data_IF_596155627705
#
_entry.id   IF_596155627705
#
_cell.length_a   1.000
_cell.length_b   1.000
_cell.length_c   1.000
_cell.angle_alpha   90.00
_cell.angle_beta   90.00
_cell.angle_gamma   90.00
#
_symmetry.space_group_name_H-M   'P 1'
#
loop_
_entity.id
_entity.type
_entity.pdbx_description
1 polymer ?
#
# COMPACT_ATOMS: atom_id res chain seq x y z
N UNK A 1 7.31 6.13 -13.04
CA UNK A 1 6.80 4.81 -11.90
C UNK A 1 8.41 4.20 -12.43
N UNK A 2 9.33 4.24 -13.18
CA UNK A 2 10.66 3.27 -13.64
C UNK A 2 11.08 3.57 -12.44
N UNK A 3 11.98 4.37 -12.00
CA UNK A 3 12.67 5.06 -10.29
C UNK A 3 12.05 3.75 -9.53
N UNK A 4 11.07 3.50 -9.21
CA UNK A 4 9.90 3.19 -8.03
C UNK A 4 10.25 1.54 -8.74
N UNK A 5 10.07 1.46 -9.90
CA UNK A 5 10.15 -0.16 -10.11
C UNK A 5 11.21 -0.36 -9.89
N UNK A 6 12.75 0.35 -10.11
CA UNK A 6 14.07 -0.27 -10.40
C UNK A 6 14.22 -0.34 -8.38
N UNK A 7 13.50 0.61 -7.73
CA UNK A 7 13.86 0.47 -6.47
C UNK A 7 13.14 -1.13 -5.89
N UNK A 8 11.63 -1.24 -6.26
CA UNK A 8 11.27 -2.10 -5.81
C UNK A 8 11.68 -3.88 -6.57
N UNK A 9 12.62 -3.96 -7.96
CA UNK A 9 12.67 -4.74 -7.95
C UNK A 9 14.55 -4.95 -7.47
N UNK A 10 14.90 -3.51 -6.98
CA UNK A 10 16.73 -4.47 -6.56
C UNK A 10 15.89 -4.66 -5.01
N UNK A 11 15.06 -4.27 -3.74
CA UNK A 11 14.68 -4.62 -2.87
C UNK A 11 14.29 -6.26 -3.25
N UNK A 12 13.15 -6.55 -3.98
CA UNK A 12 12.96 -8.33 -4.15
C UNK A 12 14.31 -9.21 -4.58
N UNK A 13 15.45 -8.55 -4.94
CA UNK A 13 16.30 -9.64 -5.25
C UNK A 13 17.57 -9.77 -4.09
N UNK A 14 17.18 -8.50 -3.01
CA UNK A 14 17.90 -8.83 -1.88
C UNK A 14 17.61 -7.65 -0.80
N UNK A 15 16.50 -8.91 -0.27
CA UNK A 15 15.47 -8.07 0.86
C UNK A 15 16.15 -7.78 2.48
N UNK A 16 17.49 -8.53 2.14
CA UNK A 16 17.99 -8.30 3.59
C UNK A 16 19.20 -7.52 4.02
N UNK A 17 19.18 -6.68 2.61
CA UNK A 17 20.51 -5.38 2.88
C UNK A 17 19.68 -3.99 2.77
N UNK A 18 19.24 -4.27 4.09
CA UNK A 18 18.14 -2.91 4.48
C UNK A 18 19.26 -2.08 5.15
N UNK A 19 19.62 -0.83 4.80
CA UNK A 19 20.60 -0.02 5.64
C UNK A 19 20.33 0.02 6.62
N UNK A 20 18.82 -0.04 7.63
CA UNK A 20 18.25 0.07 8.98
C UNK A 20 18.44 -1.61 9.36
N UNK A 21 19.53 -1.68 10.02
CA UNK A 21 19.64 -2.75 11.14
C UNK A 21 20.70 -3.23 11.87
N UNK A 22 21.22 -3.16 12.66
CA UNK A 22 21.96 -3.92 14.24
C UNK A 22 21.66 -5.18 14.56
N UNK A 23 22.02 -6.25 14.39
CA UNK A 23 21.62 -7.46 14.72
C UNK A 23 20.77 -7.99 14.42
N UNK A 24 20.34 -9.22 12.86
CA UNK A 24 19.39 -9.69 12.41
C UNK A 24 19.04 -11.30 13.14
N UNK A 25 18.48 -11.43 13.51
CA UNK A 25 17.84 -13.30 13.68
C UNK A 25 17.57 -13.58 12.34
N UNK A 26 18.07 -14.50 12.26
CA UNK A 26 17.61 -15.41 10.66
C UNK A 26 16.41 -15.44 10.67
N UNK A 27 15.67 -15.21 10.96
CA UNK A 27 13.63 -16.16 11.10
C UNK A 27 12.48 -14.57 10.91
N UNK A 28 13.57 -13.35 10.79
CA UNK A 28 12.86 -12.38 10.85
C UNK A 28 12.40 -12.47 9.12
N UNK A 29 10.88 -12.21 9.05
CA UNK A 29 10.56 -11.83 7.71
C UNK A 29 10.72 -10.40 7.42
N UNK A 30 11.31 -10.20 6.07
CA UNK A 30 11.70 -8.48 5.47
C UNK A 30 10.24 -7.91 4.85
N UNK A 31 9.90 -6.89 5.16
CA UNK A 31 8.63 -6.07 4.61
C UNK A 31 9.16 -4.74 3.91
N UNK A 32 7.98 -5.05 2.76
CA UNK A 32 8.32 -3.61 1.89
C UNK A 32 6.96 -3.23 2.33
N UNK A 33 7.01 -1.66 2.52
CA UNK A 33 5.11 -1.39 1.80
C UNK A 33 6.08 -0.13 1.11
N UNK A 34 5.15 -0.14 -0.05
CA UNK A 34 4.85 1.14 -1.23
C UNK A 34 3.29 1.57 -0.85
N UNK A 35 3.74 3.06 -1.07
CA UNK A 35 2.88 3.73 -0.75
C UNK A 35 2.42 4.68 -2.19
N UNK A 36 1.26 5.68 -2.23
CA UNK A 36 1.24 6.20 -3.14
C UNK A 36 -0.34 5.88 -3.75
N UNK A 37 -0.90 6.80 -4.46
CA UNK A 37 -2.29 7.11 -5.11
C UNK A 37 -2.73 6.96 -6.11
N UNK A 38 -1.96 6.36 -6.75
CA UNK A 38 -2.18 5.14 -8.46
C UNK A 38 -1.36 3.24 -8.03
N UNK A 39 -1.54 3.46 -7.29
CA UNK A 39 -0.67 1.95 -6.96
C UNK A 39 -1.29 0.88 -8.06
N UNK A 40 -2.70 0.51 -7.62
CA UNK A 40 -3.58 -0.55 -7.99
C UNK A 40 -4.11 -0.96 -9.12
N UNK A 41 -3.98 0.54 -9.97
CA UNK A 41 -4.55 -0.05 -11.52
C UNK A 41 -2.79 0.11 -12.40
N UNK A 42 -1.49 -0.02 -11.76
CA UNK A 42 -0.15 -0.15 -12.60
C UNK A 42 0.17 -1.15 -12.65
N UNK A 43 -0.14 -1.84 -13.68
CA UNK A 43 0.05 -3.25 -14.25
C UNK A 43 1.00 -3.70 -13.71
N UNK A 44 2.30 -3.74 -14.13
CA UNK A 44 3.61 -4.31 -13.30
C UNK A 44 3.81 -4.29 -12.43
N UNK A 45 2.83 -3.69 -10.90
CA UNK A 45 2.56 -4.11 -9.78
C UNK A 45 1.16 -5.53 -9.53
N UNK A 46 1.19 -5.56 -10.68
CA UNK A 46 0.01 -6.61 -10.08
C UNK A 46 0.08 -7.80 -9.16
N UNK A 47 1.17 -8.35 -9.32
CA UNK A 47 1.54 -9.65 -8.62
C UNK A 47 2.38 -9.64 -7.58
N UNK A 48 2.35 -8.31 -6.89
CA UNK A 48 3.38 -7.93 -5.90
C UNK A 48 2.53 -8.29 -4.41
N UNK A 49 1.68 -7.54 -4.31
CA UNK A 49 0.45 -7.59 -3.07
C UNK A 49 0.71 -8.34 -2.30
N UNK A 50 1.04 -8.84 -1.35
CA UNK A 50 0.18 -9.63 -0.21
C UNK A 50 -0.53 -9.01 0.25
N UNK A 51 -0.91 -7.81 0.89
CA UNK A 51 -2.05 -7.49 1.51
C UNK A 51 -2.16 -5.88 0.86
N UNK A 52 -3.11 -5.24 0.39
CA UNK A 52 -3.61 -4.19 0.51
C UNK A 52 -4.76 -3.40 1.07
N UNK A 53 -4.30 -1.86 1.12
CA UNK A 53 -4.63 -1.37 1.65
C UNK A 53 -5.49 0.66 1.29
N UNK A 54 -6.53 0.79 1.13
CA UNK A 54 -6.89 1.96 0.74
C UNK A 54 -7.53 2.74 1.25
N UNK A 55 -7.31 3.93 1.46
CA UNK A 55 -7.67 4.92 2.30
C UNK A 55 -8.62 6.05 1.72
N UNK A 56 -9.67 5.95 2.49
CA UNK A 56 -10.68 6.40 1.79
C UNK A 56 -11.35 7.40 2.53
N UNK A 57 -11.40 9.21 1.90
CA UNK A 57 -12.14 10.81 2.43
C UNK A 57 -12.93 11.02 1.82
N UNK A 58 -14.21 11.39 2.62
CA UNK A 58 -15.18 12.02 1.72
C UNK A 58 -14.81 13.34 0.90
N UNK A 59 -15.11 13.43 0.10
CA UNK A 59 -14.93 14.56 -1.19
C UNK A 59 -14.80 15.65 -0.17
N UNK A 60 -15.64 16.23 0.32
CA UNK A 60 -15.40 17.77 1.49
C UNK A 60 -14.81 17.72 2.07
N UNK A 61 -14.16 16.54 2.75
CA UNK A 61 -12.81 16.64 3.95
C UNK A 61 -12.23 16.61 3.18
N UNK A 62 -11.53 15.75 1.88
CA UNK A 62 -10.19 15.72 0.95
C UNK A 62 -10.13 16.74 0.28
N UNK A 63 -11.31 18.04 -0.06
CA UNK A 63 -10.89 18.70 -0.60
C UNK A 63 -10.34 20.25 0.93
N UNK A 64 -11.16 20.00 1.34
CA UNK A 64 -10.84 20.65 2.64
C UNK A 64 -9.46 20.91 2.68
N UNK A 65 -8.60 19.32 3.49
CA UNK A 65 -7.14 18.96 3.60
C UNK A 65 -6.58 19.34 2.18
N UNK A 66 -6.53 18.84 0.91
CA UNK A 66 -5.61 19.18 -0.03
C UNK A 66 -5.28 20.62 -0.41
N UNK A 67 -6.70 21.56 0.31
CA UNK A 67 -6.37 23.39 0.04
C UNK A 67 -5.33 23.37 1.28
N UNK A 68 -4.91 22.77 2.17
CA UNK A 68 -4.04 23.37 3.18
C UNK A 68 -2.71 22.65 3.23
N UNK A 69 -2.68 22.08 2.02
CA UNK A 69 -1.17 21.71 1.05
C UNK A 69 -1.17 22.43 0.05
N UNK A 70 0.44 22.86 -0.05
CA UNK A 70 1.09 23.00 -1.14
C UNK A 70 1.90 22.39 -1.97
N UNK A 71 1.38 21.88 -3.19
CA UNK A 71 1.96 21.53 -4.23
C UNK A 71 2.99 22.53 -5.46
N UNK A 72 3.88 21.52 -6.15
CA UNK A 72 4.94 21.92 -6.71
C UNK A 72 4.30 21.42 -8.25
N UNK A 73 3.77 22.09 -9.36
CA UNK A 73 3.55 23.49 -9.35
C UNK A 73 2.20 23.54 -8.07
N UNK A 74 1.55 24.80 -7.81
CA UNK A 74 0.40 24.97 -6.69
C UNK A 74 -0.61 24.60 -7.72
N UNK A 75 -2.07 24.19 -7.04
CA UNK A 75 -3.10 23.62 -7.86
C UNK A 75 -3.50 25.11 -8.24
N UNK A 76 -3.85 25.25 -9.71
CA UNK A 76 -4.62 26.69 -10.26
C UNK A 76 -6.44 26.49 -9.37
N UNK A 77 -6.89 27.24 -9.40
CA UNK A 77 -8.04 27.58 -9.43
C UNK A 77 -8.99 26.66 -9.72
N UNK A 78 -10.04 25.65 -8.86
CA UNK A 78 -10.93 24.84 -9.68
C UNK A 78 -10.33 23.53 -10.22
N UNK A 79 -8.86 23.50 -9.89
CA UNK A 79 -8.32 22.00 -10.08
C UNK A 79 -8.88 20.95 -9.40
N UNK A 80 -9.63 21.01 -8.32
CA UNK A 80 -9.99 19.96 -7.40
C UNK A 80 -10.43 19.54 -8.18
N UNK A 81 -11.96 19.85 -8.37
CA UNK A 81 -13.49 19.71 -9.30
C UNK A 81 -13.17 19.33 -10.25
N UNK A 82 -12.13 19.63 -11.20
CA UNK A 82 -12.56 19.95 -12.25
C UNK A 82 -11.25 18.88 -13.06
N UNK A 83 -10.68 17.87 -11.95
CA UNK A 83 -9.28 17.64 -12.17
C UNK A 83 -9.39 16.47 -11.37
N UNK A 84 -8.57 16.66 -9.97
CA UNK A 84 -8.45 15.80 -8.91
C UNK A 84 -9.22 14.38 -8.76
N UNK A 85 -10.76 14.85 -8.21
CA UNK A 85 -11.59 14.57 -7.75
C UNK A 85 -12.22 13.30 -9.19
N UNK A 86 -12.36 13.85 -10.27
CA UNK A 86 -12.77 13.07 -11.35
C UNK A 86 -11.58 12.07 -11.46
N UNK A 87 -10.52 12.15 -11.69
CA UNK A 87 -9.35 11.41 -11.52
C UNK A 87 -9.07 10.09 -10.80
N UNK A 88 -9.98 10.61 -9.21
CA UNK A 88 -10.00 10.02 -8.15
C UNK A 88 -10.84 9.06 -8.31
N UNK A 89 -12.36 9.37 -8.91
CA UNK A 89 -13.22 8.52 -9.13
C UNK A 89 -13.22 7.66 -10.42
N UNK A 90 -12.00 7.98 -11.18
CA UNK A 90 -12.10 6.98 -12.43
C UNK A 90 -10.91 6.01 -11.95
N UNK A 91 -9.97 6.41 -11.19
CA UNK A 91 -9.10 5.11 -10.75
C UNK A 91 -9.86 4.22 -9.48
N UNK A 92 -11.10 5.27 -9.09
CA UNK A 92 -12.03 3.75 -7.95
C UNK A 92 -12.63 2.72 -9.06
N UNK A 93 -13.06 2.91 -10.36
CA UNK A 93 -13.62 2.68 -11.53
C UNK A 93 -12.77 1.40 -11.62
N UNK A 94 -12.08 2.00 -11.94
CA UNK A 94 -10.43 1.16 -12.58
C UNK A 94 -9.90 -0.25 -11.44
N UNK A 95 -10.44 0.14 -9.99
CA UNK A 95 -9.36 -0.52 -9.07
C UNK A 95 -11.03 -1.51 -8.89
N UNK A 96 -12.51 -1.09 -9.00
CA UNK A 96 -13.42 -1.84 -8.68
C UNK A 96 -13.78 -3.30 -9.58
N UNK A 97 -13.09 -2.70 -10.80
CA UNK A 97 -13.06 -3.72 -11.80
C UNK A 97 -12.66 -5.56 -11.35
N UNK A 98 -11.11 -4.82 -10.36
CA UNK A 98 -9.92 -5.93 -10.25
C UNK A 98 -10.50 -7.00 -9.09
N UNK A 99 -10.47 -8.42 -9.42
CA UNK A 99 -10.72 -9.20 -8.00
C UNK A 99 -9.34 -9.37 -7.11
N UNK A 100 -9.36 -8.08 -6.88
CA UNK A 100 -8.22 -8.38 -5.50
C UNK A 100 -9.12 -8.08 -3.78
N UNK A 101 -8.66 -8.65 -3.12
CA UNK A 101 -8.92 -8.51 -1.77
C UNK A 101 -8.53 -6.98 -1.00
N UNK A 102 -8.75 -6.07 -1.15
CA UNK A 102 -9.01 -4.47 -0.62
C UNK A 102 -9.38 -4.22 0.90
N UNK A 103 -8.94 -4.06 1.65
CA UNK A 103 -8.94 -3.38 3.05
C UNK A 103 -9.42 -2.10 2.77
N UNK A 104 -10.53 -1.08 2.62
CA UNK A 104 -10.85 -0.27 2.47
C UNK A 104 -10.69 0.35 4.05
N UNK A 105 -9.95 1.59 4.78
CA UNK A 105 -9.50 2.39 5.28
C UNK A 105 -10.71 3.87 5.43
N UNK A 106 -10.82 4.37 6.73
CA UNK A 106 -11.78 5.30 7.02
C UNK A 106 -10.71 6.46 7.29
N UNK A 107 -10.06 7.26 6.40
CA UNK A 107 -9.24 8.24 6.56
C UNK A 107 -9.78 9.29 7.19
N UNK A 108 -10.85 9.46 7.84
CA UNK A 108 -11.46 10.56 8.30
C UNK A 108 -11.12 10.36 10.14
N UNK A 109 -10.30 8.90 10.31
CA UNK A 109 -9.99 8.77 11.58
C UNK A 109 -8.24 9.08 11.88
N UNK A 110 -8.40 9.05 13.58
CA UNK A 110 -6.65 9.44 13.72
C UNK A 110 -6.01 8.86 13.37
N UNK A 111 -4.89 9.19 13.61
CA UNK A 111 -3.46 8.47 12.43
C UNK A 111 -3.09 7.13 13.74
N UNK A 112 -3.40 7.35 14.95
CA UNK A 112 -3.79 6.31 16.09
C UNK A 112 -4.31 5.27 15.69
N UNK A 113 -5.70 5.63 15.54
CA UNK A 113 -6.79 4.38 14.58
C UNK A 113 -6.28 3.78 13.88
N UNK A 114 -5.88 4.25 12.75
CA UNK A 114 -5.34 4.03 11.68
C UNK A 114 -4.41 2.94 11.97
N UNK A 115 -3.21 3.28 12.63
CA UNK A 115 -2.00 2.48 12.49
C UNK A 115 -2.50 1.19 13.32
N UNK A 116 -2.98 1.28 14.65
CA UNK A 116 -3.94 0.33 15.51
C UNK A 116 -3.98 -0.86 14.60
N UNK A 117 -5.60 -0.13 13.51
CA UNK A 117 -6.07 -1.10 12.99
C UNK A 117 -5.23 -1.49 11.55
N UNK A 118 -4.68 -1.34 10.67
CA UNK A 118 -3.57 -1.56 9.65
C UNK A 118 -2.26 -2.57 10.49
N UNK A 119 -1.63 -2.92 11.77
CA UNK A 119 -0.84 -2.76 12.55
C UNK A 119 -1.66 -4.53 12.73
N UNK A 120 -2.63 -4.54 13.60
CA UNK A 120 -3.02 -5.82 13.72
C UNK A 120 -3.56 -6.89 12.81
N UNK A 121 -3.85 -6.19 11.76
CA UNK A 121 -4.45 -6.90 10.19
C UNK A 121 -3.16 -7.69 10.11
N UNK A 122 -2.08 -6.67 9.25
CA UNK A 122 -0.53 -7.13 9.51
C UNK A 122 -0.22 -8.46 9.90
N UNK A 123 -0.35 -7.92 11.14
CA UNK A 123 0.14 -9.17 12.55
C UNK A 123 -0.55 -10.03 12.37
N UNK A 124 -1.80 -10.39 11.84
CA UNK A 124 -2.29 -11.96 11.88
C UNK A 124 -2.28 -12.34 10.42
N UNK A 125 -2.07 -11.32 9.49
CA UNK A 125 -1.74 -11.81 7.86
C UNK A 125 -0.12 -12.30 8.13
N UNK A 126 1.10 -11.84 8.49
CA UNK A 126 1.90 -12.28 8.66
C UNK A 126 2.54 -13.73 9.73
N UNK A 127 1.36 -14.05 10.70
CA UNK A 127 1.44 -15.04 10.92
C UNK A 127 0.44 -16.15 10.73
N UNK A 128 -0.37 -16.03 9.30
CA UNK A 128 -0.67 -16.99 8.52
C UNK A 128 -0.03 -17.38 7.89
N UNK A 129 0.83 -16.28 6.98
CA UNK A 129 2.15 -16.53 6.07
C UNK A 129 3.43 -17.67 6.59
N UNK A 130 3.67 -17.34 8.06
CA UNK A 130 4.52 -18.23 8.62
C UNK A 130 4.22 -19.48 8.45
N UNK A 131 2.73 -19.93 8.93
CA UNK A 131 1.95 -21.28 9.39
C UNK A 131 1.92 -21.96 7.68
N UNK A 132 1.90 -21.36 6.49
CA UNK A 132 1.74 -21.75 5.02
C UNK A 132 3.01 -22.11 5.05
N UNK A 133 3.95 -21.58 5.14
CA UNK A 133 5.35 -21.87 4.58
C UNK A 133 5.92 -22.75 5.65
N UNK A 134 5.22 -23.23 6.79
CA UNK A 134 5.80 -24.49 7.58
C UNK A 134 4.75 -25.64 6.84
N UNK A 135 3.82 -25.63 6.65
CA UNK A 135 2.81 -26.70 6.07
C UNK A 135 3.74 -27.39 4.83
N UNK A 136 4.36 -26.06 3.93
CA UNK A 136 4.62 -26.21 2.64
C UNK A 136 6.13 -26.94 2.66
N UNK A 137 7.06 -26.70 4.07
CA UNK A 137 8.20 -27.47 3.77
C UNK A 137 8.13 -29.27 4.50
N UNK A 138 6.93 -29.17 5.09
CA UNK A 138 6.27 -30.30 5.81
C UNK A 138 6.25 -31.31 4.57
N UNK A 139 4.94 -30.89 4.30
CA UNK A 139 4.07 -31.35 2.96
C UNK A 139 5.16 -31.77 1.55
N UNK A 140 6.68 -31.50 1.23
CA UNK A 140 7.53 -32.24 0.35
C UNK A 140 8.43 -33.17 0.48
N UNK A 141 8.33 -33.95 1.97
CA UNK A 141 9.31 -34.82 2.74
C UNK A 141 8.87 -36.30 2.27
N UNK A 142 7.30 -36.34 1.88
CA UNK A 142 7.08 -37.55 1.54
C UNK A 142 7.13 -37.88 0.35
#
# INVERSE_FOLDING_TARGET
MEKMMSTISCWMQSPRHSPVSTERNNEDVPILIIEGFLLFNYKPLETIWNRRYFVTIPYEECKRRRSTRVYEPPDPPGYFDGHVWPMYLKHRREIEDIEWEIVYLDGTKSKEDLFSQVYEDLRQELAKQKLSCKASLEGSSA
#
